data_IF_846280328594
#
_entry.id   IF_846280328594
#
_cell.length_a   1.000
_cell.length_b   1.000
_cell.length_c   1.000
_cell.angle_alpha   90.00
_cell.angle_beta   90.00
_cell.angle_gamma   90.00
#
_symmetry.space_group_name_H-M   'P 1'
#
loop_
_entity.id
_entity.type
_entity.pdbx_description
1 polymer ?
#
# COMPACT_ATOMS: atom_id res chain seq x y z
N UNK A 1 4.01 2.95 -12.68
CA UNK A 1 4.60 2.83 -11.11
C UNK A 1 5.88 2.77 -11.12
N UNK A 2 6.48 4.31 -10.61
CA UNK A 2 8.11 4.10 -10.47
C UNK A 2 8.32 3.37 -9.10
N UNK A 3 9.08 2.37 -9.21
CA UNK A 3 9.17 1.39 -8.24
C UNK A 3 10.38 2.30 -7.63
N UNK A 4 10.07 3.45 -6.14
CA UNK A 4 11.17 3.89 -5.24
C UNK A 4 11.61 2.04 -4.31
N UNK A 5 12.42 2.01 -5.00
CA UNK A 5 13.25 0.69 -4.28
C UNK A 5 14.23 0.97 -3.69
N UNK A 6 14.01 2.30 -2.40
CA UNK A 6 14.77 2.11 -1.33
C UNK A 6 14.79 1.18 -0.47
N UNK A 7 15.86 0.48 -0.29
CA UNK A 7 15.59 -0.37 1.42
C UNK A 7 15.35 0.32 2.49
N UNK A 8 14.26 1.00 2.53
CA UNK A 8 14.02 1.58 3.84
C UNK A 8 13.97 0.84 4.77
N UNK A 9 15.06 1.06 5.83
CA UNK A 9 15.25 0.63 7.24
C UNK A 9 13.86 0.66 8.21
N UNK A 10 12.76 -0.40 7.93
CA UNK A 10 11.84 -0.46 8.93
C UNK A 10 12.29 0.16 10.34
N UNK A 11 11.48 1.11 10.94
CA UNK A 11 11.66 0.95 12.56
C UNK A 11 10.83 -0.09 13.19
N UNK A 12 11.37 -0.25 14.76
CA UNK A 12 10.98 -1.21 15.27
C UNK A 12 9.52 -1.48 14.93
N UNK A 13 9.25 -0.25 15.43
CA UNK A 13 7.47 -0.19 15.49
C UNK A 13 6.83 -0.42 13.99
N UNK A 14 7.32 -0.19 12.88
CA UNK A 14 6.75 -0.60 11.85
C UNK A 14 6.84 -1.86 11.57
N UNK A 15 7.83 -2.83 12.19
CA UNK A 15 8.24 -4.20 11.87
C UNK A 15 6.40 -5.28 12.70
N UNK A 16 6.87 -4.37 13.82
CA UNK A 16 5.61 -4.95 14.89
C UNK A 16 3.93 -4.83 14.48
N UNK A 17 3.50 -3.46 13.67
CA UNK A 17 2.50 -2.96 13.07
C UNK A 17 2.50 -4.40 11.91
N UNK A 18 3.61 -4.44 11.04
CA UNK A 18 3.68 -5.22 10.29
C UNK A 18 3.40 -6.86 10.34
N UNK A 19 3.72 -7.32 11.43
CA UNK A 19 3.26 -8.45 11.89
C UNK A 19 2.23 -9.05 12.40
N UNK A 20 1.62 -7.48 13.16
CA UNK A 20 0.18 -8.13 13.97
C UNK A 20 -0.73 -7.98 12.39
N UNK A 21 -0.64 -6.68 11.55
CA UNK A 21 -1.39 -6.77 10.49
C UNK A 21 -1.74 -8.19 9.77
N UNK A 22 -0.16 -8.60 8.82
CA UNK A 22 -0.01 -10.17 9.11
C UNK A 22 -0.95 -11.25 9.69
N UNK A 23 -0.86 -11.21 10.81
CA UNK A 23 -1.28 -12.28 11.65
C UNK A 23 -3.00 -12.23 11.95
N UNK A 24 -3.60 -11.09 11.52
CA UNK A 24 -4.56 -10.93 12.03
C UNK A 24 -5.36 -11.47 10.61
N UNK A 25 -4.56 -10.87 9.29
CA UNK A 25 -4.91 -11.22 7.85
C UNK A 25 -4.76 -13.54 7.78
N UNK A 26 -4.03 -14.00 8.29
CA UNK A 26 -3.87 -15.24 8.71
C UNK A 26 -4.88 -15.72 9.22
N UNK A 27 -4.77 -15.21 10.51
CA UNK A 27 -6.26 -15.43 11.26
C UNK A 27 -7.51 -15.64 10.41
N UNK A 28 -7.90 -14.50 9.56
CA UNK A 28 -9.47 -14.81 9.01
C UNK A 28 -9.25 -15.90 8.16
N UNK A 29 -8.08 -16.25 7.35
CA UNK A 29 -8.16 -17.12 6.65
C UNK A 29 -8.07 -18.53 7.22
N UNK A 30 -7.75 -18.65 8.48
CA UNK A 30 -8.19 -20.40 9.30
C UNK A 30 -9.87 -19.88 9.59
N UNK A 31 -10.14 -18.56 10.52
CA UNK A 31 -11.69 -18.79 10.94
C UNK A 31 -12.44 -18.20 9.97
N UNK A 32 -13.51 -18.82 9.56
CA UNK A 32 -14.60 -18.75 7.98
C UNK A 32 -15.75 -17.95 8.99
N UNK A 33 -16.09 -18.38 10.53
CA UNK A 33 -16.96 -18.08 11.34
C UNK A 33 -16.80 -16.55 11.85
N UNK A 34 -17.64 -15.71 11.50
CA UNK A 34 -17.57 -14.26 12.20
C UNK A 34 -17.26 -14.05 13.99
N UNK A 35 -18.35 -14.49 14.37
CA UNK A 35 -18.28 -14.89 15.57
C UNK A 35 -16.95 -15.07 16.26
N UNK A 36 -16.60 -16.20 16.27
CA UNK A 36 -15.37 -16.78 16.46
C UNK A 36 -13.71 -15.62 15.77
N UNK A 37 -13.89 -15.35 14.58
CA UNK A 37 -12.56 -14.47 14.09
C UNK A 37 -12.68 -13.54 15.57
N UNK A 38 -13.83 -12.57 15.32
CA UNK A 38 -13.51 -11.50 16.37
C UNK A 38 -13.31 -12.10 17.68
N UNK A 39 -13.84 -12.97 18.13
CA UNK A 39 -12.75 -13.29 19.49
C UNK A 39 -11.44 -13.29 19.72
N UNK A 40 -10.97 -14.31 18.48
CA UNK A 40 -9.47 -14.51 18.31
C UNK A 40 -8.87 -13.47 17.87
N UNK A 41 -9.63 -12.57 17.19
CA UNK A 41 -8.95 -11.01 16.81
C UNK A 41 -8.84 -10.09 17.84
N UNK A 42 -9.80 -10.27 19.38
CA UNK A 42 -9.57 -9.57 20.49
C UNK A 42 -8.79 -10.10 20.84
N UNK A 43 -8.47 -11.76 20.86
CA UNK A 43 -7.18 -12.51 21.95
C UNK A 43 -6.14 -12.02 21.11
N UNK A 44 -5.63 -11.77 19.44
CA UNK A 44 -4.71 -11.61 19.49
C UNK A 44 -4.17 -10.34 19.65
N UNK A 45 -5.21 -9.09 19.37
CA UNK A 45 -4.85 -7.79 20.10
C UNK A 45 -4.43 -7.77 21.37
N UNK A 46 -4.92 -8.28 22.09
CA UNK A 46 -4.48 -8.25 23.80
C UNK A 46 -3.07 -8.31 24.00
N UNK A 47 -2.41 -9.87 23.62
CA UNK A 47 -0.86 -10.39 23.61
C UNK A 47 -0.34 -9.27 22.75
N UNK A 48 -0.41 -8.41 21.85
CA UNK A 48 -0.02 -7.27 21.24
C UNK A 48 -0.29 -6.11 22.26
N UNK A 49 -0.92 -5.71 23.28
CA UNK A 49 -1.19 -4.80 24.08
C UNK A 49 -0.52 -5.20 25.25
N UNK A 50 -0.82 -6.18 25.88
CA UNK A 50 0.05 -6.56 27.23
C UNK A 50 2.02 -6.25 26.73
N UNK A 51 2.10 -6.30 25.90
CA UNK A 51 3.67 -5.72 25.40
C UNK A 51 3.64 -4.54 24.80
N UNK A 52 2.72 -3.67 25.08
CA UNK A 52 2.68 -2.04 24.00
C UNK A 52 4.35 -1.40 24.80
N UNK A 53 4.35 -1.47 26.25
CA UNK A 53 4.44 -0.23 27.13
C UNK A 53 6.19 -0.49 27.19
N UNK A 54 6.70 -1.87 26.52
CA UNK A 54 8.02 -2.64 27.15
C UNK A 54 9.07 -1.34 26.41
N UNK A 55 10.44 -1.04 27.18
CA UNK A 55 11.06 -0.11 26.94
C UNK A 55 12.66 -0.96 26.79
N UNK A 56 12.60 -2.20 26.50
CA UNK A 56 13.81 -2.81 26.92
C UNK A 56 13.78 -3.03 25.19
N UNK A 57 14.83 -2.22 24.77
CA UNK A 57 15.21 -2.54 23.48
C UNK A 57 15.61 -4.12 22.95
N UNK A 58 15.81 -4.82 23.59
CA UNK A 58 16.41 -6.04 24.12
C UNK A 58 15.34 -7.02 23.54
N UNK A 59 14.83 -7.05 25.01
CA UNK A 59 13.56 -7.73 25.12
C UNK A 59 12.42 -7.61 23.98
N UNK A 60 12.16 -6.27 23.49
CA UNK A 60 11.25 -5.49 22.40
C UNK A 60 11.88 -6.47 21.32
N UNK A 61 12.95 -6.69 20.91
CA UNK A 61 13.54 -7.05 19.37
C UNK A 61 13.37 -9.04 19.63
N UNK A 62 13.56 -9.36 20.67
CA UNK A 62 13.38 -10.70 21.09
C UNK A 62 11.89 -11.16 20.93
N UNK A 63 11.34 -10.57 21.88
CA UNK A 63 9.55 -10.92 21.89
C UNK A 63 9.01 -10.59 20.46
N UNK A 64 9.79 -9.79 19.00
CA UNK A 64 9.48 -9.49 17.76
C UNK A 64 9.56 -10.69 16.86
N UNK A 65 11.00 -11.41 16.92
CA UNK A 65 11.64 -12.46 16.58
C UNK A 65 10.74 -13.61 16.71
N UNK A 66 10.36 -13.83 18.39
CA UNK A 66 9.45 -15.29 19.00
C UNK A 66 8.02 -15.03 17.81
N UNK A 67 7.66 -13.75 18.12
CA UNK A 67 6.52 -13.62 17.31
C UNK A 67 6.46 -13.78 15.96
N UNK A 68 7.64 -13.31 15.20
CA UNK A 68 8.03 -13.76 13.72
C UNK A 68 8.07 -15.38 13.39
N UNK A 69 8.89 -15.88 14.00
CA UNK A 69 8.97 -17.34 14.18
C UNK A 69 7.42 -18.39 14.78
N UNK A 70 6.60 -17.62 15.47
CA UNK A 70 5.14 -18.01 16.01
C UNK A 70 4.49 -18.30 14.48
N UNK A 71 4.55 -17.14 14.05
CA UNK A 71 3.70 -16.81 13.26
C UNK A 71 3.93 -17.53 11.90
N UNK A 72 5.50 -17.71 11.24
CA UNK A 72 6.22 -18.66 10.36
C UNK A 72 5.22 -20.04 10.79
N UNK A 73 5.39 -20.69 11.86
CA UNK A 73 4.60 -22.28 11.78
C UNK A 73 3.05 -22.30 11.98
N UNK A 74 2.33 -21.18 12.13
CA UNK A 74 0.77 -21.24 12.14
C UNK A 74 0.29 -20.33 10.62
N UNK A 75 1.22 -20.08 9.86
CA UNK A 75 0.77 -19.17 8.75
C UNK A 75 -0.26 -20.11 7.63
N UNK A 76 -1.50 -19.39 7.25
CA UNK A 76 -2.15 -20.12 6.42
C UNK A 76 -1.43 -20.46 5.16
N UNK A 77 -1.23 -21.63 4.66
CA UNK A 77 -0.70 -22.03 3.34
C UNK A 77 -1.27 -21.75 1.92
N UNK A 78 -2.31 -21.67 2.16
CA UNK A 78 -3.18 -20.58 1.06
C UNK A 78 -4.33 -19.16 2.07
N UNK A 79 -3.52 -18.09 2.49
CA UNK A 79 -4.34 -16.88 3.03
C UNK A 79 -4.87 -16.13 2.09
N UNK A 80 -6.51 -15.96 2.64
CA UNK A 80 -7.48 -15.45 1.64
C UNK A 80 -6.95 -13.69 1.00
N UNK A 81 -6.90 -13.58 -0.38
CA UNK A 81 -5.99 -12.50 -0.51
C UNK A 81 -7.85 -11.95 -1.45
N UNK A 82 -7.65 -10.73 -1.16
CA UNK A 82 -8.75 -10.04 -1.77
C UNK A 82 -8.72 -10.22 -3.39
N UNK A 83 -10.08 -10.18 -3.98
CA UNK A 83 -9.99 -10.70 -5.49
C UNK A 83 -9.30 -9.49 -6.37
N UNK A 84 -9.65 -8.42 -5.81
CA UNK A 84 -8.68 -7.41 -7.24
C UNK A 84 -7.48 -6.61 -6.40
N UNK A 85 -7.09 -7.14 -5.74
CA UNK A 85 -5.50 -7.07 -5.10
C UNK A 85 -4.42 -7.82 -5.01
N UNK A 86 -2.99 -7.35 -5.76
CA UNK A 86 -2.14 -7.77 -6.15
C UNK A 86 -2.04 -9.50 -5.61
N UNK A 87 -2.39 -10.47 -6.39
CA UNK A 87 -2.34 -12.01 -6.47
C UNK A 87 -3.58 -12.35 -6.57
N UNK A 88 -4.38 -11.60 -6.46
CA UNK A 88 -6.09 -12.32 -6.41
C UNK A 88 -6.39 -12.66 -7.97
N UNK A 89 -7.54 -13.49 -7.79
CA UNK A 89 -7.85 -14.06 -9.19
C UNK A 89 -8.66 -13.02 -10.35
N UNK A 90 -8.88 -12.00 -9.76
CA UNK A 90 -9.32 -11.01 -10.84
C UNK A 90 -8.58 -9.57 -10.71
N UNK A 91 -7.50 -9.62 -9.99
CA UNK A 91 -6.05 -8.77 -10.34
C UNK A 91 -6.12 -8.38 -12.05
N UNK A 92 -5.84 -7.17 -12.11
CA UNK A 92 -5.80 -6.64 -13.68
C UNK A 92 -6.81 -7.29 -15.01
N UNK A 93 -7.41 -8.02 -14.45
CA UNK A 93 -8.54 -8.71 -15.55
C UNK A 93 -9.65 -7.72 -16.00
N UNK A 94 -9.68 -6.54 -15.17
CA UNK A 94 -10.71 -5.44 -15.48
C UNK A 94 -9.67 -3.98 -15.56
N UNK A 95 -9.20 -3.65 -16.48
CA UNK A 95 -8.54 -3.01 -16.63
C UNK A 95 -9.22 -1.66 -17.09
N UNK A 96 -9.36 -0.57 -16.31
CA UNK A 96 -9.98 0.41 -16.94
C UNK A 96 -9.58 1.23 -17.69
N UNK A 97 -10.56 1.68 -19.22
CA UNK A 97 -9.55 2.59 -20.20
C UNK A 97 -8.72 3.68 -19.52
N UNK A 98 -8.10 3.73 -20.59
CA UNK A 98 -6.73 5.40 -20.06
C UNK A 98 -7.72 6.32 -20.16
N UNK A 99 -7.49 7.36 -19.32
CA UNK A 99 -8.21 8.71 -19.37
C UNK A 99 -8.47 9.00 -20.13
N UNK A 100 -7.48 9.43 -21.81
CA UNK A 100 -7.49 9.91 -22.63
C UNK A 100 -8.56 9.47 -23.56
N UNK A 101 -9.17 8.28 -23.66
CA UNK A 101 -10.30 7.96 -24.37
C UNK A 101 -11.82 8.76 -24.35
N UNK A 102 -11.69 9.47 -22.99
CA UNK A 102 -12.74 10.78 -22.21
C UNK A 102 -12.28 11.63 -23.17
N UNK A 103 -11.29 11.89 -24.09
CA UNK A 103 -11.37 12.88 -24.95
C UNK A 103 -12.17 12.63 -26.44
N UNK A 104 -12.37 11.66 -26.32
CA UNK A 104 -13.18 11.22 -27.60
C UNK A 104 -14.76 11.37 -27.25
N UNK A 105 -15.03 11.37 -26.13
CA UNK A 105 -16.44 12.14 -25.55
C UNK A 105 -17.34 12.56 -26.73
N UNK A 106 -18.64 12.42 -26.79
CA UNK A 106 -19.37 12.93 -27.81
C UNK A 106 -19.68 14.76 -26.71
N UNK A 107 -19.86 15.87 -27.48
CA UNK A 107 -19.96 16.99 -26.46
C UNK A 107 -21.18 17.10 -25.51
N UNK A 108 -22.22 16.52 -26.30
CA UNK A 108 -23.34 16.39 -25.26
C UNK A 108 -23.10 15.50 -24.36
N UNK A 109 -22.55 14.39 -24.31
CA UNK A 109 -21.93 13.36 -23.16
C UNK A 109 -20.92 14.07 -22.33
N UNK A 110 -20.34 14.54 -22.46
CA UNK A 110 -19.47 15.83 -21.36
C UNK A 110 -20.71 16.63 -20.92
N UNK A 111 -21.28 17.47 -21.69
CA UNK A 111 -21.97 18.41 -21.05
C UNK A 111 -23.26 17.95 -19.77
N UNK A 112 -23.29 16.53 -19.70
CA UNK A 112 -24.57 15.87 -18.69
C UNK A 112 -23.51 15.82 -17.50
N UNK A 113 -21.95 15.87 -17.24
CA UNK A 113 -20.99 15.74 -16.16
C UNK A 113 -20.26 17.11 -16.03
N UNK A 114 -20.21 18.51 -16.14
CA UNK A 114 -19.51 19.52 -16.01
C UNK A 114 -18.65 19.19 -15.09
N UNK A 115 -19.05 19.33 -13.92
CA UNK A 115 -18.24 18.99 -12.64
C UNK A 115 -17.06 17.84 -12.39
N UNK A 116 -17.13 17.23 -13.24
CA UNK A 116 -16.60 15.97 -13.68
C UNK A 116 -15.66 16.32 -14.50
N UNK A 117 -15.36 16.61 -15.70
CA UNK A 117 -14.87 17.81 -16.72
C UNK A 117 -14.16 18.34 -16.07
N UNK A 118 -14.62 19.60 -15.05
CA UNK A 118 -13.38 21.01 -14.74
C UNK A 118 -12.72 20.14 -13.69
N UNK A 119 -13.14 18.98 -13.01
CA UNK A 119 -11.92 18.71 -11.95
C UNK A 119 -10.98 17.87 -13.21
N UNK A 120 -11.27 17.40 -14.24
CA UNK A 120 -10.10 16.25 -14.87
C UNK A 120 -9.44 17.34 -15.34
N UNK A 121 -9.92 18.73 -15.90
CA UNK A 121 -9.06 19.80 -16.57
C UNK A 121 -8.25 20.07 -15.75
N UNK A 122 -8.58 20.00 -14.44
CA UNK A 122 -7.19 20.69 -13.48
C UNK A 122 -6.46 19.61 -12.83
N UNK A 123 -6.68 18.46 -12.84
CA UNK A 123 -6.04 17.36 -12.35
C UNK A 123 -4.50 17.39 -13.38
N UNK A 124 -5.50 17.12 -15.06
CA UNK A 124 -4.41 17.04 -16.51
C UNK A 124 -3.65 18.73 -16.45
N UNK A 125 -3.66 20.05 -15.74
CA UNK A 125 -3.06 20.79 -15.99
C UNK A 125 -1.87 20.54 -14.60
N UNK A 126 -2.68 20.35 -13.80
CA UNK A 126 -1.31 20.36 -12.19
C UNK A 126 -0.35 18.98 -13.00
N UNK A 127 -0.96 17.68 -13.14
CA UNK A 127 0.03 17.02 -13.79
C UNK A 127 0.65 17.34 -14.85
N UNK A 128 0.41 18.40 -15.80
CA UNK A 128 1.86 18.73 -17.00
C UNK A 128 2.76 19.91 -16.25
N UNK A 129 1.93 20.75 -15.42
CA UNK A 129 2.61 21.43 -14.80
C UNK A 129 3.90 20.87 -13.88
N UNK A 130 3.78 19.64 -13.02
CA UNK A 130 4.95 19.13 -12.40
C UNK A 130 5.69 18.10 -13.26
N UNK A 131 5.37 17.50 -14.45
CA UNK A 131 5.84 16.99 -15.47
C UNK A 131 7.10 18.45 -16.08
N UNK A 132 6.80 19.65 -16.08
CA UNK A 132 7.31 20.35 -16.41
C UNK A 132 8.70 20.85 -15.52
N UNK A 133 8.26 20.61 -14.63
CA UNK A 133 9.15 20.80 -13.20
C UNK A 133 10.15 19.66 -13.16
N UNK A 134 10.12 18.70 -13.29
CA UNK A 134 11.03 17.71 -13.16
C UNK A 134 11.70 17.56 -14.63
N UNK A 135 11.14 17.69 -15.75
CA UNK A 135 12.24 18.05 -16.53
C UNK A 135 12.94 18.93 -16.40
N UNK A 136 12.63 20.29 -15.88
CA UNK A 136 13.57 21.18 -15.53
C UNK A 136 14.41 20.88 -14.69
N UNK A 137 13.99 20.18 -13.45
CA UNK A 137 15.03 19.99 -12.36
C UNK A 137 16.26 18.87 -12.78
N UNK A 138 16.06 17.99 -14.19
CA UNK A 138 16.62 16.86 -14.98
C UNK A 138 17.70 18.01 -15.57
N UNK A 139 16.91 18.43 -16.49
CA UNK A 139 17.88 19.50 -17.49
C UNK A 139 19.27 20.08 -16.41
N UNK A 140 18.88 20.43 -15.43
CA UNK A 140 19.41 21.46 -14.34
C UNK A 140 20.52 20.47 -13.83
N UNK A 141 20.06 19.42 -13.45
CA UNK A 141 21.29 18.21 -12.54
C UNK A 141 22.15 17.83 -14.16
N UNK A 142 21.46 17.91 -15.77
CA UNK A 142 22.73 17.44 -16.30
C UNK A 142 23.32 18.49 -16.63
N UNK A 143 23.09 19.55 -16.55
CA UNK A 143 24.04 20.77 -16.67
C UNK A 143 24.59 21.30 -15.80
N UNK A 144 24.43 20.80 -14.75
CA UNK A 144 25.07 20.73 -13.43
C UNK A 144 26.48 19.73 -13.41
N UNK A 145 26.40 18.34 -13.81
CA UNK A 145 27.61 17.14 -14.22
C UNK A 145 28.45 17.61 -15.39
N UNK A 146 27.66 18.35 -16.35
CA UNK A 146 28.81 19.09 -17.26
C UNK A 146 29.74 19.58 -17.28
N UNK A 147 29.16 20.58 -16.03
CA UNK A 147 30.26 21.64 -15.38
C UNK A 147 31.59 21.40 -14.50
N UNK A 148 30.91 20.06 -14.29
CA UNK A 148 32.02 19.56 -13.07
C UNK A 148 33.12 18.73 -13.74
N UNK A 149 32.63 18.54 -14.62
CA UNK A 149 33.87 16.96 -15.55
C UNK A 149 34.75 17.94 -16.42
#
# INVERSE_FOLDING_TARGET
MSFRGGFELLSHSQKVLRLYKKSYRHLESWITDRPDFRYEATVLRARFDEHKNEKNLQKAQELLKAGEDEFWEKQHPQPYIFIDSPGGTRYERNIPPPDWVLNWWHPTERAMYPSYFAKRQKRLADEKARWEQLEAEEKALLEGKAKDS
#
